data_IF_842549676043
#
_entry.id   IF_842549676043
#
_cell.length_a   1.000
_cell.length_b   1.000
_cell.length_c   1.000
_cell.angle_alpha   90.00
_cell.angle_beta   90.00
_cell.angle_gamma   90.00
#
_symmetry.space_group_name_H-M   'P 1'
#
loop_
_entity.id
_entity.type
_entity.pdbx_description
1 polymer ?
#
# COMPACT_ATOMS: atom_id res chain seq x y z
N UNK A 1 7.33 -10.37 -19.89
CA UNK A 1 6.28 -9.42 -20.21
C UNK A 1 5.66 -8.90 -18.91
N UNK A 2 4.95 -7.80 -19.03
CA UNK A 2 4.30 -7.20 -17.88
C UNK A 2 5.28 -7.16 -16.71
N UNK A 3 5.96 -6.03 -16.59
CA UNK A 3 6.93 -5.85 -15.52
C UNK A 3 6.20 -5.43 -14.24
N UNK A 4 4.98 -4.95 -14.42
CA UNK A 4 4.17 -4.51 -13.30
C UNK A 4 3.66 -5.74 -12.53
N UNK A 5 3.49 -6.83 -13.26
CA UNK A 5 3.02 -8.06 -12.67
C UNK A 5 3.61 -8.24 -11.26
N UNK A 6 4.81 -7.71 -11.09
CA UNK A 6 5.49 -7.80 -9.80
C UNK A 6 5.27 -6.51 -9.00
N UNK A 7 5.55 -5.39 -9.66
CA UNK A 7 5.39 -4.10 -9.02
C UNK A 7 4.05 -4.06 -8.28
N UNK A 8 3.04 -4.63 -8.92
CA UNK A 8 1.72 -4.67 -8.34
C UNK A 8 1.80 -5.22 -6.92
N UNK A 9 2.48 -6.34 -6.79
CA UNK A 9 2.65 -6.98 -5.50
C UNK A 9 3.44 -6.06 -4.56
N UNK A 10 4.41 -5.38 -5.16
CA UNK A 10 5.25 -4.46 -4.40
C UNK A 10 4.39 -3.35 -3.81
N UNK A 11 3.73 -2.62 -4.72
CA UNK A 11 2.87 -1.53 -4.31
C UNK A 11 1.82 -2.04 -3.33
N UNK A 12 1.63 -3.36 -3.34
CA UNK A 12 0.67 -3.99 -2.47
C UNK A 12 1.13 -3.90 -1.01
N UNK A 13 2.34 -4.38 -0.77
CA UNK A 13 2.90 -4.36 0.57
C UNK A 13 2.96 -2.91 1.07
N UNK A 14 3.82 -2.13 0.42
CA UNK A 14 3.97 -0.73 0.79
C UNK A 14 2.62 -0.16 1.19
N UNK A 15 1.72 -0.10 0.21
CA UNK A 15 0.39 0.42 0.44
C UNK A 15 -0.23 -0.30 1.65
N UNK A 16 -0.04 -1.61 1.67
CA UNK A 16 -0.58 -2.42 2.75
C UNK A 16 0.08 -2.03 4.08
N UNK A 17 1.23 -1.39 3.95
CA UNK A 17 1.98 -0.96 5.13
C UNK A 17 1.75 0.53 5.41
N UNK A 18 1.36 1.24 4.35
CA UNK A 18 1.11 2.66 4.47
C UNK A 18 -0.31 2.94 4.95
N UNK A 19 -1.26 2.32 4.27
CA UNK A 19 -2.67 2.49 4.63
C UNK A 19 -2.82 2.35 6.15
N UNK A 20 -2.21 1.30 6.67
CA UNK A 20 -2.27 1.05 8.10
C UNK A 20 -1.95 2.31 8.90
N UNK A 21 -1.25 3.23 8.25
CA UNK A 21 -0.86 4.47 8.89
C UNK A 21 -1.83 5.57 8.47
N UNK A 22 -2.22 5.53 7.20
CA UNK A 22 -3.14 6.51 6.65
C UNK A 22 -4.51 6.35 7.33
N UNK A 23 -5.05 5.15 7.22
CA UNK A 23 -6.34 4.85 7.81
C UNK A 23 -6.48 5.48 9.20
N UNK A 24 -5.41 5.35 9.98
CA UNK A 24 -5.40 5.92 11.32
C UNK A 24 -5.64 7.43 11.28
N UNK A 25 -5.02 8.07 10.30
CA UNK A 25 -5.16 9.51 10.15
C UNK A 25 -6.49 9.85 9.48
N UNK A 26 -6.73 9.19 8.35
CA UNK A 26 -7.97 9.40 7.61
C UNK A 26 -9.14 8.67 8.27
N UNK A 27 -8.87 8.14 9.45
CA UNK A 27 -9.90 7.41 10.18
C UNK A 27 -11.11 8.32 10.40
N UNK A 28 -10.81 9.53 10.85
CA UNK A 28 -11.87 10.50 11.10
C UNK A 28 -13.08 9.80 11.73
N UNK A 29 -12.95 9.54 13.02
CA UNK A 29 -14.02 8.87 13.75
C UNK A 29 -15.36 9.48 13.35
#
# INVERSE_FOLDING_TARGET
KHLLQTVLHIIQVVISYFLMLIFMTYNKK
#
